data_IF_808503911348
#
_entry.id   IF_808503911348
#
_cell.length_a   1.000
_cell.length_b   1.000
_cell.length_c   1.000
_cell.angle_alpha   90.00
_cell.angle_beta   90.00
_cell.angle_gamma   90.00
#
_symmetry.space_group_name_H-M   'P 1'
#
loop_
_entity.id
_entity.type
_entity.pdbx_description
1 polymer ?
#
# COMPACT_ATOMS: atom_id res chain seq x y z
N UNK A 1 -16.22 -13.75 0.89
CA UNK A 1 -15.84 -12.23 -0.13
C UNK A 1 -14.64 -11.58 0.41
N UNK A 2 -13.85 -11.41 -0.60
CA UNK A 2 -12.72 -11.01 -0.53
C UNK A 2 -13.03 -9.53 -0.22
N UNK A 3 -11.82 -8.59 0.87
CA UNK A 3 -12.02 -7.31 1.66
C UNK A 3 -10.87 -6.31 1.16
N UNK A 4 -10.93 -5.48 1.24
CA UNK A 4 -9.56 -4.12 1.09
C UNK A 4 -10.16 -3.55 2.55
N UNK A 5 -9.17 -3.27 3.02
CA UNK A 5 -9.05 -2.24 4.19
C UNK A 5 -8.81 -0.66 3.98
N UNK A 6 -9.49 0.02 4.26
CA UNK A 6 -8.61 1.85 4.25
C UNK A 6 -9.12 2.24 5.26
N UNK A 7 -8.04 2.68 5.79
CA UNK A 7 -7.52 3.09 6.90
C UNK A 7 -7.64 5.12 7.08
N UNK A 8 -8.38 5.45 7.75
CA UNK A 8 -8.46 7.23 7.58
C UNK A 8 -8.18 7.96 8.74
N UNK A 9 -7.33 9.37 8.51
CA UNK A 9 -7.57 10.24 10.07
C UNK A 9 -8.44 11.08 9.85
N UNK A 10 -9.39 11.34 8.81
CA UNK A 10 -10.15 11.91 8.26
C UNK A 10 -9.22 13.32 7.73
N UNK A 11 -8.01 13.07 6.89
CA UNK A 11 -7.41 14.07 6.82
C UNK A 11 -7.68 14.42 5.32
N UNK A 12 -7.48 15.85 4.99
CA UNK A 12 -7.56 15.43 3.54
C UNK A 12 -6.78 14.61 2.65
N UNK A 13 -5.76 14.28 2.91
CA UNK A 13 -4.82 13.52 2.20
C UNK A 13 -5.39 12.21 2.45
N UNK A 14 -6.22 11.89 3.67
CA UNK A 14 -6.85 10.51 2.98
C UNK A 14 -8.02 10.54 2.23
N UNK A 15 -8.29 11.56 1.54
CA UNK A 15 -9.87 11.41 0.61
C UNK A 15 -9.44 10.98 -0.81
N UNK A 16 -7.94 11.37 -1.21
CA UNK A 16 -7.58 10.26 -2.32
C UNK A 16 -7.68 8.84 -2.33
N UNK A 17 -7.43 8.85 -1.54
CA UNK A 17 -6.85 7.11 -1.28
C UNK A 17 -8.35 6.63 -0.83
N UNK A 18 -8.99 7.41 -0.31
CA UNK A 18 -10.83 6.82 -0.20
C UNK A 18 -10.98 6.88 -1.42
N UNK A 19 -10.94 7.92 -2.48
CA UNK A 19 -11.60 7.40 -3.92
C UNK A 19 -11.25 6.43 -4.54
N UNK A 20 -9.74 6.23 -4.17
CA UNK A 20 -8.62 4.86 -4.94
C UNK A 20 -9.50 3.31 -4.43
N UNK A 21 -9.39 3.98 -2.75
CA UNK A 21 -10.08 2.57 -2.58
C UNK A 21 -11.39 2.26 -2.60
N UNK A 22 -12.15 3.11 -3.01
CA UNK A 22 -13.53 3.13 -3.29
C UNK A 22 -13.56 2.48 -4.87
N UNK A 23 -12.59 3.17 -5.87
CA UNK A 23 -12.95 3.03 -7.17
C UNK A 23 -12.55 1.38 -7.47
N UNK A 24 -11.13 1.15 -6.56
CA UNK A 24 -10.66 -0.42 -6.70
C UNK A 24 -11.29 -1.21 -6.18
N UNK A 25 -12.54 -1.36 -5.50
CA UNK A 25 -12.78 -2.19 -5.08
C UNK A 25 -14.31 -2.76 -5.32
N UNK A 26 -14.99 -1.11 -6.09
CA UNK A 26 -15.81 -1.51 -6.92
C UNK A 26 -15.32 -2.37 -8.65
N UNK A 27 -14.25 -1.89 -9.06
CA UNK A 27 -13.78 -2.65 -9.58
C UNK A 27 -13.48 -3.77 -9.55
N UNK A 28 -12.97 -4.80 -8.58
CA UNK A 28 -12.43 -5.96 -8.01
C UNK A 28 -13.92 -6.60 -7.54
N UNK A 29 -14.66 -6.04 -7.16
CA UNK A 29 -16.45 -6.52 -6.76
C UNK A 29 -15.73 -7.18 -5.74
N UNK A 30 -15.21 -6.22 -4.81
CA UNK A 30 -15.03 -6.40 -3.35
C UNK A 30 -15.52 -5.98 -2.26
N UNK A 31 -15.51 -6.39 -0.82
CA UNK A 31 -15.56 -5.69 -0.05
C UNK A 31 -14.79 -4.48 0.73
N UNK A 32 -15.71 -2.83 0.88
CA UNK A 32 -14.62 -2.06 1.75
C UNK A 32 -15.08 -1.95 2.92
N UNK A 33 -14.08 -2.21 3.88
CA UNK A 33 -13.44 -1.98 5.00
C UNK A 33 -13.39 -0.60 5.41
N UNK A 34 -13.77 0.34 5.75
CA UNK A 34 -13.48 1.95 6.18
C UNK A 34 -13.20 1.65 7.51
N UNK A 35 -12.09 2.54 7.73
CA UNK A 35 -11.84 1.79 9.74
C UNK A 35 -10.86 3.27 9.85
N UNK A 36 -11.59 3.80 11.30
CA UNK A 36 -10.65 4.60 11.86
C UNK A 36 -10.19 4.03 13.43
N UNK A 37 -9.33 4.98 13.49
CA UNK A 37 -8.68 4.23 14.63
C UNK A 37 -8.38 5.47 15.75
N UNK A 38 -9.66 5.53 16.85
CA UNK A 38 -9.49 6.81 17.83
C UNK A 38 -8.60 6.16 19.42
N UNK A 39 -8.02 7.09 20.19
CA UNK A 39 -8.25 6.31 21.53
C UNK A 39 -8.94 7.42 22.24
N UNK A 40 -9.14 7.04 23.41
CA UNK A 40 -9.89 7.86 24.60
C UNK A 40 -9.16 8.41 25.17
N UNK A 41 -8.86 9.38 25.34
CA UNK A 41 -7.94 10.34 26.35
C UNK A 41 -8.10 9.57 28.21
N UNK A 42 -6.62 8.88 28.57
CA UNK A 42 -6.91 8.74 29.62
C UNK A 42 -6.81 9.92 30.42
N UNK A 43 -7.53 10.79 31.15
CA UNK A 43 -6.93 11.64 32.46
C UNK A 43 -6.70 10.91 33.66
N UNK A 44 -5.30 11.39 33.31
CA UNK A 44 -4.28 11.26 34.47
C UNK A 44 -4.67 10.27 35.69
N UNK A 45 -3.73 9.18 34.95
CA UNK A 45 -3.29 7.59 35.75
C UNK A 45 -4.43 7.02 36.13
N UNK A 46 -5.39 7.55 35.78
CA UNK A 46 -6.83 6.71 36.63
C UNK A 46 -7.14 6.07 34.94
N UNK A 47 -7.76 4.55 34.91
CA UNK A 47 -8.47 4.40 34.00
C UNK A 47 -9.78 4.72 35.03
N UNK A 48 -10.44 5.90 34.41
CA UNK A 48 -11.31 6.11 34.92
C UNK A 48 -12.73 4.45 34.16
N UNK A 49 -12.32 4.00 35.84
CA UNK A 49 -13.45 3.37 36.24
C UNK A 49 -14.65 4.01 36.48
N UNK A 50 -15.73 4.41 35.22
CA UNK A 50 -16.44 5.92 35.02
C UNK A 50 -17.67 6.43 35.79
N UNK A 51 -17.65 6.70 36.28
CA UNK A 51 -19.17 7.53 36.87
C UNK A 51 -19.79 7.52 35.57
N UNK A 52 -19.10 7.09 34.45
CA UNK A 52 -20.01 7.55 33.06
C UNK A 52 -19.58 6.40 31.83
N UNK A 53 -20.41 5.33 32.15
CA UNK A 53 -20.55 4.44 31.18
C UNK A 53 -20.95 4.36 29.83
N UNK A 54 -22.07 5.44 30.40
CA UNK A 54 -22.65 6.35 28.72
C UNK A 54 -22.07 7.14 27.93
N UNK A 55 -21.08 7.72 28.39
CA UNK A 55 -19.92 8.31 27.31
C UNK A 55 -19.16 7.34 26.46
N UNK A 56 -19.32 5.94 27.26
CA UNK A 56 -18.06 5.71 26.24
C UNK A 56 -18.96 4.66 25.50
N UNK A 57 -19.99 4.39 25.38
CA UNK A 57 -21.01 3.87 24.57
C UNK A 57 -21.49 4.68 23.63
N UNK A 58 -21.60 5.93 23.50
CA UNK A 58 -21.43 6.94 22.36
C UNK A 58 -20.46 7.38 21.66
N UNK A 59 -19.32 7.40 22.58
CA UNK A 59 -18.06 7.76 21.61
C UNK A 59 -17.85 6.82 20.26
N UNK A 60 -17.80 5.34 20.36
CA UNK A 60 -17.93 4.61 19.26
C UNK A 60 -19.68 4.86 18.18
N UNK A 61 -19.89 5.23 18.67
CA UNK A 61 -21.11 5.15 18.08
C UNK A 61 -20.99 6.50 16.90
N UNK A 62 -20.44 7.84 17.67
CA UNK A 62 -19.92 9.03 17.57
C UNK A 62 -18.82 9.04 15.86
N UNK A 63 -17.82 8.47 17.18
CA UNK A 63 -17.14 7.83 15.76
C UNK A 63 -17.63 7.54 14.06
N UNK A 64 -18.28 6.23 14.44
CA UNK A 64 -18.98 5.30 13.18
C UNK A 64 -19.65 6.73 12.54
N UNK A 65 -20.39 7.38 13.02
CA UNK A 65 -21.27 8.51 12.15
C UNK A 65 -20.87 9.42 11.94
N UNK A 66 -19.23 9.77 12.09
CA UNK A 66 -18.13 10.96 11.85
C UNK A 66 -17.47 9.87 9.76
N UNK A 67 -17.25 8.50 10.48
CA UNK A 67 -16.68 7.95 9.55
C UNK A 67 -17.83 7.58 8.05
N UNK A 68 -18.73 7.75 8.43
CA UNK A 68 -20.10 7.89 6.94
C UNK A 68 -20.26 8.79 6.69
N UNK A 69 -20.07 10.20 7.67
CA UNK A 69 -20.37 11.42 7.12
C UNK A 69 -19.30 11.38 6.28
N UNK A 70 -18.17 11.21 6.62
CA UNK A 70 -16.67 11.63 5.89
C UNK A 70 -16.67 10.46 4.39
N UNK A 71 -17.08 9.78 4.40
CA UNK A 71 -17.07 8.82 3.20
C UNK A 71 -18.60 9.42 2.03
N UNK A 72 -19.26 9.86 3.10
CA UNK A 72 -20.61 10.47 2.04
C UNK A 72 -19.76 11.87 1.17
N UNK A 73 -19.21 12.07 1.68
CA UNK A 73 -18.94 14.06 1.65
C UNK A 73 -17.79 13.31 0.46
N UNK A 74 -16.86 12.59 0.53
CA UNK A 74 -15.87 12.45 -0.13
C UNK A 74 -16.40 12.29 -1.21
N UNK A 75 -17.50 10.37 -1.54
CA UNK A 75 -17.40 9.97 -3.08
C UNK A 75 -18.22 10.68 -3.75
N UNK A 76 -19.60 11.08 -2.31
CA UNK A 76 -20.93 12.07 -2.93
C UNK A 76 -21.78 10.92 -3.94
N UNK A 77 -23.10 11.05 -3.93
CA UNK A 77 -23.96 10.53 -4.71
C UNK A 77 -23.65 10.00 -6.18
N UNK A 78 -22.83 10.33 -6.92
CA UNK A 78 -22.55 9.97 -8.28
C UNK A 78 -21.35 9.16 -8.65
N UNK A 79 -21.22 8.91 -7.80
CA UNK A 79 -19.87 7.81 -7.75
C UNK A 79 -20.21 6.34 -7.28
N UNK A 80 -19.99 5.72 -8.49
CA UNK A 80 -19.96 4.11 -8.05
C UNK A 80 -20.06 3.50 -6.94
N UNK A 81 -20.23 2.79 -6.02
CA UNK A 81 -20.19 2.59 -4.45
C UNK A 81 -20.15 1.13 -4.96
N UNK A 82 -19.00 -0.01 -3.71
CA UNK A 82 -19.00 -1.13 -3.40
C UNK A 82 -20.54 -1.92 -3.28
N UNK A 83 -20.68 -3.16 -3.73
CA UNK A 83 -22.03 -3.81 -2.93
C UNK A 83 -22.11 -4.03 -1.60
N UNK A 84 -21.04 -4.19 -1.04
CA UNK A 84 -20.36 -4.36 0.46
C UNK A 84 -19.70 -3.10 1.01
N UNK A 85 -20.54 -2.35 1.91
CA UNK A 85 -19.43 -1.54 2.85
C UNK A 85 -19.27 -1.57 4.16
N UNK A 86 -18.49 -1.60 5.02
CA UNK A 86 -18.49 -1.66 6.29
C UNK A 86 -17.47 -0.20 7.20
N UNK A 87 -18.20 0.04 8.06
CA UNK A 87 -17.56 1.24 8.58
C UNK A 87 -17.31 0.68 9.98
N UNK A 88 -16.19 0.45 10.41
CA UNK A 88 -15.51 0.14 12.08
C UNK A 88 -14.75 1.01 12.36
N UNK A 89 -15.47 1.88 13.40
CA UNK A 89 -14.65 3.05 14.38
C UNK A 89 -13.98 1.80 15.33
N UNK A 90 -12.89 2.34 15.75
CA UNK A 90 -11.86 1.08 16.31
C UNK A 90 -11.66 1.75 18.37
N UNK A 91 -11.60 1.75 18.91
CA UNK A 91 -11.20 2.34 20.39
C UNK A 91 -9.33 1.45 20.10
N UNK A 92 -8.54 2.11 20.23
CA UNK A 92 -7.35 1.57 20.72
C UNK A 92 -6.43 2.11 20.36
N UNK A 93 -5.25 2.68 21.71
CA UNK A 93 -4.08 3.34 21.85
C UNK A 93 -3.17 2.83 21.36
N UNK A 94 -2.63 2.28 20.24
CA UNK A 94 -1.77 2.44 18.98
C UNK A 94 -2.97 2.18 17.32
N UNK A 95 -2.95 3.04 16.64
CA UNK A 95 -3.53 3.44 16.02
C UNK A 95 -3.11 2.01 14.71
N UNK A 96 -1.55 1.94 14.38
CA UNK A 96 -1.18 0.85 13.70
C UNK A 96 -1.45 -0.54 13.93
N UNK A 97 -1.89 -0.81 15.75
CA UNK A 97 -2.44 -2.20 16.14
C UNK A 97 -4.02 -2.25 16.41
N UNK A 98 -4.52 -1.17 15.92
CA UNK A 98 -5.86 -1.24 15.58
C UNK A 98 -6.32 -1.41 14.09
N UNK A 99 -5.65 -0.82 13.45
CA UNK A 99 -5.32 -1.53 11.69
C UNK A 99 -5.35 -2.66 11.65
N UNK A 100 -3.76 -3.19 12.19
CA UNK A 100 -3.98 -4.50 11.72
C UNK A 100 -5.11 -5.56 12.20
N UNK A 101 -4.97 -5.27 13.34
CA UNK A 101 -6.40 -6.25 14.05
C UNK A 101 -7.51 -6.36 12.76
N UNK A 102 -7.81 -5.27 12.49
CA UNK A 102 -8.85 -4.74 11.80
C UNK A 102 -8.80 -5.75 10.17
N UNK A 103 -7.15 -5.61 10.20
CA UNK A 103 -6.81 -6.28 8.78
C UNK A 103 -6.84 -7.74 9.04
N UNK A 104 -6.37 -8.37 10.28
CA UNK A 104 -6.73 -9.73 10.40
C UNK A 104 -8.50 -10.42 10.62
N UNK A 105 -9.18 -9.62 11.52
CA UNK A 105 -10.62 -10.04 11.35
C UNK A 105 -11.22 -10.15 10.20
N UNK A 106 -11.33 -8.81 9.25
CA UNK A 106 -11.77 -8.84 8.34
C UNK A 106 -11.06 -10.21 6.95
N UNK A 107 -10.02 -10.33 7.48
CA UNK A 107 -9.16 -11.25 6.37
C UNK A 107 -8.88 -10.47 5.24
N UNK A 108 -8.56 -9.17 5.57
CA UNK A 108 -8.05 -8.39 3.97
C UNK A 108 -7.32 -8.74 2.91
N UNK A 109 -7.48 -8.29 1.80
CA UNK A 109 -6.33 -8.79 1.15
C UNK A 109 -5.48 -7.58 0.70
N UNK A 110 -5.36 -6.13 1.13
CA UNK A 110 -5.12 -5.22 1.17
C UNK A 110 -5.18 -3.86 1.94
N UNK A 111 -4.17 -3.29 2.71
CA UNK A 111 -4.71 -2.05 3.37
C UNK A 111 -4.50 -0.89 1.97
N UNK A 112 -5.34 -0.06 2.58
CA UNK A 112 -4.68 1.41 1.56
C UNK A 112 -4.72 2.26 2.41
N UNK A 113 -3.50 3.31 2.35
CA UNK A 113 -3.75 4.62 3.21
C UNK A 113 -3.25 5.54 2.32
N UNK A 114 -3.80 6.86 2.82
CA UNK A 114 -3.42 7.88 1.92
C UNK A 114 -1.84 8.00 2.96
N UNK A 115 -1.42 9.17 1.93
CA UNK A 115 0.13 10.00 1.98
C UNK A 115 0.18 11.45 2.20
N UNK A 116 0.87 11.82 3.03
CA UNK A 116 0.37 13.50 3.53
C UNK A 116 1.19 13.99 2.44
N UNK A 117 0.14 14.56 1.60
CA UNK A 117 0.61 15.85 0.44
C UNK A 117 1.66 17.04 0.68
N UNK A 118 1.94 17.79 -0.43
CA UNK A 118 3.11 18.59 0.04
C UNK A 118 2.42 19.65 1.13
N UNK A 119 2.84 19.98 2.31
CA UNK A 119 2.46 21.32 2.94
C UNK A 119 4.10 21.69 2.88
N UNK A 120 4.03 22.76 2.18
CA UNK A 120 4.90 23.80 2.47
C UNK A 120 6.65 23.42 2.37
N UNK A 121 6.97 22.33 2.21
CA UNK A 121 7.96 21.66 2.24
C UNK A 121 8.22 20.77 1.12
N UNK A 122 9.01 21.12 0.30
CA UNK A 122 9.34 20.30 -1.42
C UNK A 122 8.92 18.48 -1.12
N UNK A 123 9.14 18.04 -0.11
CA UNK A 123 9.03 16.64 0.19
C UNK A 123 7.90 16.04 0.67
N UNK A 124 7.16 15.12 -0.08
CA UNK A 124 5.95 14.33 0.36
C UNK A 124 6.77 13.43 1.70
N UNK A 125 5.41 13.82 2.79
CA UNK A 125 6.04 13.48 4.06
C UNK A 125 5.12 12.46 4.27
N UNK A 126 5.40 10.92 4.45
CA UNK A 126 4.68 9.64 4.62
C UNK A 126 4.87 9.49 6.20
N UNK A 127 3.03 9.58 6.14
CA UNK A 127 2.50 9.19 7.87
C UNK A 127 4.19 8.57 8.37
N UNK A 128 3.71 8.37 9.96
CA UNK A 128 4.55 7.20 10.78
C UNK A 128 3.51 6.04 10.65
N UNK A 129 2.32 6.06 10.27
CA UNK A 129 1.49 5.42 10.29
C UNK A 129 1.70 4.12 9.16
N UNK A 130 1.65 4.94 8.05
CA UNK A 130 2.11 4.17 6.60
C UNK A 130 3.74 3.64 7.08
N UNK A 131 4.51 4.16 7.18
CA UNK A 131 6.00 3.52 7.79
C UNK A 131 5.74 2.17 7.97
N UNK A 132 5.24 2.36 9.24
CA UNK A 132 5.01 1.11 10.23
C UNK A 132 4.06 -0.39 9.04
N UNK A 133 3.24 0.47 9.05
CA UNK A 133 2.18 -0.69 8.41
C UNK A 133 2.98 -1.56 7.29
N UNK A 134 3.97 -0.63 6.11
CA UNK A 134 4.67 -1.20 5.15
C UNK A 134 5.95 -2.28 6.27
N UNK A 135 6.17 -2.23 7.19
CA UNK A 135 7.00 -3.17 7.83
C UNK A 135 6.16 -4.43 8.42
N UNK A 136 5.06 -4.19 8.79
CA UNK A 136 4.53 -5.30 9.55
C UNK A 136 3.19 -5.66 9.39
N UNK A 137 2.49 -5.17 8.17
CA UNK A 137 1.11 -5.01 8.32
C UNK A 137 0.76 -7.02 7.58
N UNK A 138 -0.19 -7.26 7.72
CA UNK A 138 -0.19 -9.12 7.79
C UNK A 138 -0.87 -9.26 5.96
N UNK A 139 -0.90 -7.89 5.06
CA UNK A 139 -1.61 -8.23 4.25
C UNK A 139 -0.63 -6.94 3.23
N UNK A 140 -0.25 -7.09 1.59
CA UNK A 140 -0.09 -5.76 1.33
C UNK A 140 -0.39 -4.76 1.61
N UNK A 141 0.59 -3.35 1.30
CA UNK A 141 -0.24 -1.76 1.57
C UNK A 141 0.04 -1.47 0.49
N UNK A 142 -1.42 -0.89 0.16
CA UNK A 142 -1.40 0.30 -1.18
C UNK A 142 -1.40 1.84 -0.41
N UNK A 143 0.25 2.43 -0.72
CA UNK A 143 -0.03 4.13 -0.06
C UNK A 143 -0.42 5.01 -1.22
N UNK A 144 -1.20 5.84 -0.98
CA UNK A 144 -1.89 6.84 -2.44
C UNK A 144 -1.78 8.14 -2.24
N UNK A 145 -1.01 8.68 -3.04
CA UNK A 145 -0.48 10.35 -2.90
C UNK A 145 -1.56 11.02 -2.68
N UNK A 146 -1.92 12.03 -2.05
CA UNK A 146 -3.45 13.12 -1.72
C UNK A 146 -3.44 13.84 -2.91
N UNK A 147 -2.88 13.98 -4.25
CA UNK A 147 -3.25 14.80 -5.56
C UNK A 147 -3.71 13.25 -7.02
N UNK A 148 -3.41 12.04 -6.30
CA UNK A 148 -3.55 11.53 -7.38
C UNK A 148 -4.80 10.74 -7.44
N UNK A 149 -5.63 10.46 -8.77
CA UNK A 149 -6.78 10.50 -8.92
C UNK A 149 -6.17 8.92 -9.50
N UNK A 150 -7.72 7.74 -9.06
CA UNK A 150 -7.85 6.69 -9.59
C UNK A 150 -7.81 6.32 -11.36
N UNK A 151 -7.25 5.86 -12.18
CA UNK A 151 -7.25 5.93 -12.85
C UNK A 151 -6.72 3.84 -13.47
N UNK A 152 -7.84 3.61 -14.75
CA UNK A 152 -7.08 1.91 -15.32
C UNK A 152 -5.14 2.13 -15.75
N UNK A 153 -5.11 1.16 -14.58
CA UNK A 153 -3.48 0.33 -14.73
C UNK A 153 -3.47 0.27 -16.14
N UNK A 154 -2.87 0.53 -17.62
CA UNK A 154 -1.89 0.29 -18.50
C UNK A 154 -0.47 0.01 -18.11
N UNK A 155 -0.36 0.33 -17.36
CA UNK A 155 1.70 0.16 -16.62
C UNK A 155 2.24 0.22 -15.68
N UNK A 156 2.22 -1.06 -14.81
CA UNK A 156 2.94 -1.28 -13.65
C UNK A 156 4.50 -1.26 -13.34
N UNK A 157 5.07 -0.75 -12.63
CA UNK A 157 6.24 -0.93 -12.98
C UNK A 157 6.82 -1.94 -10.88
N UNK A 158 7.39 -3.34 -11.53
CA UNK A 158 8.11 -3.95 -10.27
C UNK A 158 9.41 -3.72 -10.29
N UNK A 159 9.87 -3.27 -9.33
CA UNK A 159 11.41 -2.78 -8.60
C UNK A 159 11.72 -3.99 -8.09
N UNK A 160 12.85 -4.78 -8.46
CA UNK A 160 13.24 -5.80 -8.18
C UNK A 160 15.13 -5.94 -7.54
N UNK A 161 15.18 -6.83 -7.08
CA UNK A 161 16.64 -6.91 -6.76
C UNK A 161 17.12 -8.53 -7.22
N UNK A 162 16.07 -9.01 -8.06
CA UNK A 162 16.18 -10.51 -8.90
C UNK A 162 16.54 -11.28 -7.47
N UNK A 163 15.66 -10.97 -6.42
CA UNK A 163 15.48 -12.00 -5.17
C UNK A 163 14.50 -13.45 -5.68
N UNK A 164 14.73 -14.65 -4.83
CA UNK A 164 13.36 -15.36 -5.28
C UNK A 164 12.31 -15.24 -4.13
N UNK A 165 12.19 -14.58 -3.15
CA UNK A 165 11.36 -13.58 -2.74
C UNK A 165 10.23 -12.70 -3.81
N UNK A 166 11.23 -11.87 -4.32
CA UNK A 166 10.23 -11.31 -5.88
C UNK A 166 9.37 -11.76 -6.76
N UNK A 167 9.86 -12.61 -6.79
CA UNK A 167 8.93 -13.93 -7.63
C UNK A 167 7.58 -14.21 -6.86
N UNK A 168 7.82 -13.83 -5.68
CA UNK A 168 6.15 -14.30 -5.02
C UNK A 168 5.34 -12.71 -5.31
N UNK A 169 6.27 -12.02 -4.74
CA UNK A 169 5.94 -10.82 -4.97
C UNK A 169 5.00 -10.40 -6.28
N UNK A 170 5.65 -10.80 -7.38
CA UNK A 170 5.20 -10.40 -8.58
C UNK A 170 4.36 -11.35 -8.91
N UNK A 171 4.13 -12.65 -8.69
CA UNK A 171 2.76 -13.29 -8.27
C UNK A 171 1.35 -12.58 -8.14
N UNK A 172 1.80 -11.62 -6.96
CA UNK A 172 0.76 -11.43 -6.77
C UNK A 172 -0.01 -9.86 -7.57
N UNK A 173 1.46 -9.19 -8.17
CA UNK A 173 1.33 -7.97 -8.81
C UNK A 173 0.40 -8.34 -10.22
N UNK A 174 0.95 -9.77 -10.29
CA UNK A 174 0.18 -10.28 -11.94
C UNK A 174 -1.34 -10.64 -11.55
N UNK A 175 -1.56 -11.16 -10.45
CA UNK A 175 -3.04 -11.29 -9.83
C UNK A 175 -3.62 -9.92 -10.15
N UNK A 176 -3.33 -8.25 -10.08
CA UNK A 176 -3.96 -7.36 -10.06
C UNK A 176 -3.73 -6.88 -11.70
N UNK A 177 -2.51 -6.88 -12.04
CA UNK A 177 -2.45 -6.88 -13.47
C UNK A 177 -3.25 -6.92 -14.46
N UNK A 178 -3.76 -8.46 -14.15
CA UNK A 178 -5.02 -9.54 -14.91
C UNK A 178 -6.10 -8.46 -15.04
N UNK A 179 -6.60 -7.84 -13.91
CA UNK A 179 -7.77 -6.98 -13.92
C UNK A 179 -8.00 -6.15 -15.21
N UNK A 180 -6.41 -5.36 -15.33
CA UNK A 180 -7.00 -4.57 -16.28
C UNK A 180 -6.07 -4.72 -17.72
N UNK A 181 -5.77 -5.76 -17.65
CA UNK A 181 -4.72 -6.45 -19.02
C UNK A 181 -3.34 -5.83 -19.34
N UNK A 182 -2.74 -4.89 -18.08
CA UNK A 182 -1.52 -3.92 -17.70
C UNK A 182 -0.33 -4.97 -17.98
N UNK A 183 0.37 -4.04 -18.98
CA UNK A 183 2.09 -4.42 -18.70
C UNK A 183 2.37 -4.30 -17.33
N UNK A 184 3.65 -4.98 -17.07
CA UNK A 184 4.32 -5.50 -15.92
C UNK A 184 5.95 -4.80 -16.56
N UNK A 185 5.96 -3.94 -16.10
CA UNK A 185 8.07 -3.56 -15.89
C UNK A 185 8.29 -3.99 -15.09
N UNK A 186 9.12 -5.33 -14.86
CA UNK A 186 10.26 -5.56 -14.01
C UNK A 186 11.53 -5.12 -14.66
N UNK A 187 11.57 -4.27 -12.92
CA UNK A 187 13.11 -3.15 -13.38
C UNK A 187 13.94 -3.61 -11.86
N UNK A 188 15.38 -3.76 -12.56
CA UNK A 188 16.17 -3.62 -11.85
C UNK A 188 17.23 -2.09 -11.91
N UNK A 189 17.61 -1.24 -10.79
CA UNK A 189 18.35 -0.54 -11.08
C UNK A 189 19.85 -0.68 -10.16
N UNK A 190 20.85 -0.70 -10.92
CA UNK A 190 22.14 -0.98 -10.81
C UNK A 190 23.25 -0.20 -11.11
N UNK A 191 24.24 0.11 -10.41
CA UNK A 191 25.85 1.02 -10.54
C UNK A 191 26.51 0.12 -11.39
N UNK A 192 26.29 -0.98 -11.79
CA UNK A 192 27.24 -2.10 -12.08
C UNK A 192 27.04 -2.05 -13.46
N UNK A 193 27.80 -1.40 -14.59
CA UNK A 193 27.67 -1.16 -16.05
C UNK A 193 27.71 -2.45 -16.88
N UNK A 194 28.42 -3.66 -16.40
CA UNK A 194 28.45 -4.80 -16.83
C UNK A 194 27.05 -6.10 -16.10
N UNK A 195 26.50 -5.38 -15.74
CA UNK A 195 24.87 -6.14 -15.24
C UNK A 195 24.00 -6.55 -16.38
N UNK A 196 24.27 -6.24 -17.66
CA UNK A 196 23.64 -7.22 -18.76
C UNK A 196 24.07 -7.79 -19.06
N UNK A 197 23.49 -9.36 -18.85
CA UNK A 197 23.81 -10.66 -19.18
C UNK A 197 24.09 -11.45 -17.76
N UNK A 198 24.18 -10.87 -16.48
CA UNK A 198 24.50 -11.12 -15.02
C UNK A 198 23.71 -12.56 -15.16
N UNK A 199 24.11 -13.79 -14.66
CA UNK A 199 23.88 -14.93 -14.79
C UNK A 199 22.48 -15.02 -13.81
N UNK A 200 22.38 -13.65 -12.69
CA UNK A 200 21.14 -13.84 -12.07
C UNK A 200 19.86 -13.12 -12.68
N UNK A 201 20.01 -12.03 -13.30
CA UNK A 201 19.23 -11.67 -14.49
C UNK A 201 18.56 -12.39 -15.22
N UNK A 202 19.40 -13.74 -15.52
CA UNK A 202 18.57 -14.71 -16.92
C UNK A 202 17.90 -15.75 -15.76
N UNK A 203 18.14 -16.08 -14.63
CA UNK A 203 18.20 -17.06 -13.72
C UNK A 203 16.76 -16.39 -13.09
N UNK A 204 16.90 -15.42 -12.95
CA UNK A 204 15.20 -14.76 -12.39
C UNK A 204 14.17 -14.85 -13.56
N UNK A 205 14.62 -14.36 -14.80
CA UNK A 205 13.90 -14.16 -16.12
C UNK A 205 13.56 -15.77 -16.00
N UNK A 206 13.97 -16.80 -16.24
CA UNK A 206 13.71 -18.20 -16.29
C UNK A 206 12.97 -18.27 -15.25
N UNK A 207 12.70 -18.41 -14.12
CA UNK A 207 12.02 -18.61 -13.01
C UNK A 207 10.54 -18.00 -13.20
N UNK A 208 10.84 -16.44 -13.55
CA UNK A 208 9.66 -15.45 -13.80
C UNK A 208 8.64 -16.71 -14.98
N UNK A 209 9.40 -16.74 -15.73
CA UNK A 209 8.58 -17.43 -17.46
C UNK A 209 8.25 -18.42 -16.94
N UNK A 210 8.87 -19.11 -16.16
CA UNK A 210 8.48 -20.87 -16.19
C UNK A 210 7.41 -21.17 -14.76
N UNK A 211 7.40 -19.86 -13.92
CA UNK A 211 5.99 -19.63 -13.03
C UNK A 211 4.82 -19.20 -13.26
N UNK A 212 4.78 -18.18 -13.77
CA UNK A 212 4.12 -16.70 -13.95
C UNK A 212 3.89 -17.47 -15.23
N UNK A 213 2.32 -17.60 -15.49
CA UNK A 213 1.50 -17.53 -16.55
C UNK A 213 0.85 -15.99 -17.14
N UNK A 214 1.67 -15.13 -17.39
CA UNK A 214 1.08 -13.62 -18.16
C UNK A 214 2.08 -13.53 -18.88
N UNK A 215 2.32 -12.78 -20.03
CA UNK A 215 2.53 -12.94 -21.67
C UNK A 215 3.52 -11.41 -21.37
N UNK A 216 2.53 -9.99 -20.92
CA UNK A 216 3.11 -8.84 -20.62
C UNK A 216 3.60 -8.63 -19.57
N UNK A 217 4.68 -9.06 -18.88
CA UNK A 217 5.87 -9.27 -18.09
C UNK A 217 7.30 -8.71 -19.29
N UNK A 218 7.78 -7.24 -19.01
CA UNK A 218 8.92 -7.12 -19.52
C UNK A 218 9.94 -7.25 -18.59
N UNK A 219 11.44 -7.53 -19.16
CA UNK A 219 12.44 -6.98 -17.92
C UNK A 219 13.29 -5.84 -18.47
N UNK A 220 13.58 -4.79 -17.63
CA UNK A 220 14.78 -3.55 -17.78
C UNK A 220 15.96 -3.60 -16.61
N UNK A 221 17.12 -3.27 -17.19
CA UNK A 221 18.05 -3.09 -15.95
C UNK A 221 18.47 -1.27 -16.58
N UNK A 222 18.46 -0.84 -15.47
CA UNK A 222 18.86 0.77 -15.02
C UNK A 222 19.88 1.01 -14.83
N UNK A 223 20.80 1.59 -15.74
CA UNK A 223 22.45 2.59 -15.15
C UNK A 223 22.62 3.22 -13.97
N UNK A 224 22.23 3.01 -12.73
CA UNK A 224 22.33 4.03 -11.80
C UNK A 224 22.91 4.06 -10.68
N UNK A 225 23.71 5.16 -10.02
CA UNK A 225 24.17 4.91 -8.51
C UNK A 225 22.78 5.10 -7.47
N UNK A 226 21.88 5.74 -8.23
CA UNK A 226 20.78 6.65 -7.50
C UNK A 226 19.20 6.00 -7.87
N UNK A 227 18.85 4.54 -6.67
CA UNK A 227 17.58 3.99 -7.52
C UNK A 227 16.46 4.47 -7.26
N UNK A 228 16.10 5.01 -6.40
CA UNK A 228 14.95 5.89 -5.82
C UNK A 228 14.91 7.16 -7.81
N UNK A 229 15.80 7.95 -7.27
CA UNK A 229 15.52 9.28 -8.76
C UNK A 229 15.34 8.26 -10.15
N UNK A 230 16.35 6.96 -10.49
CA UNK A 230 15.88 6.46 -11.62
C UNK A 230 14.33 5.83 -11.73
N UNK A 231 14.04 5.28 -10.21
CA UNK A 231 12.76 4.66 -10.78
C UNK A 231 11.57 5.59 -10.97
N UNK A 232 11.46 6.53 -9.74
CA UNK A 232 10.92 8.36 -10.11
C UNK A 232 11.18 8.47 -11.71
N UNK A 233 12.10 8.74 -12.35
CA UNK A 233 12.42 9.14 -14.06
C UNK A 233 11.53 8.20 -14.60
N UNK A 234 11.87 7.11 -14.25
CA UNK A 234 11.37 5.45 -15.11
C UNK A 234 9.86 5.79 -15.45
N UNK A 235 9.38 5.87 -13.76
CA UNK A 235 7.73 5.65 -13.73
C UNK A 235 7.21 7.08 -14.92
N UNK A 236 7.50 7.80 -14.56
CA UNK A 236 7.35 9.53 -15.08
C UNK A 236 7.30 9.69 -16.81
N UNK A 237 8.65 8.41 -17.07
CA UNK A 237 8.68 8.61 -18.41
C UNK A 237 7.73 7.66 -19.34
N UNK A 238 7.51 6.52 -18.52
CA UNK A 238 6.66 5.83 -19.04
C UNK A 238 4.88 5.77 -18.84
N UNK A 239 4.82 6.96 -18.35
CA UNK A 239 3.33 7.43 -17.61
C UNK A 239 2.76 6.43 -16.95
N UNK A 240 3.72 5.25 -15.65
CA UNK A 240 2.94 3.78 -14.78
C UNK A 240 1.91 4.66 -13.98
N UNK A 241 1.21 3.46 -13.52
CA UNK A 241 -0.13 4.13 -12.57
C UNK A 241 0.63 3.92 -11.60
N UNK A 242 1.48 2.71 -11.29
CA UNK A 242 1.61 2.55 -9.96
C UNK A 242 2.89 1.59 -9.62
N UNK A 243 3.44 1.71 -8.70
CA UNK A 243 4.83 0.92 -8.35
C UNK A 243 4.75 0.00 -7.36
N UNK A 244 5.24 -1.35 -7.37
CA UNK A 244 4.93 -2.02 -6.44
C UNK A 244 7.05 -2.42 -6.32
N UNK A 245 6.94 -2.67 -4.67
CA UNK A 245 8.11 -3.31 -4.31
C UNK A 245 7.92 -3.78 -3.27
N UNK A 246 9.05 -4.87 -2.69
CA UNK A 246 8.89 -6.04 -1.52
C UNK A 246 10.10 -4.99 -0.90
N UNK A 247 9.68 -4.63 0.43
CA UNK A 247 10.28 -4.47 2.05
C UNK A 247 10.92 -5.90 2.28
N UNK A 248 12.32 -5.62 2.56
CA UNK A 248 12.64 -6.80 3.03
C UNK A 248 13.19 -6.96 4.25
N UNK A 249 13.23 -7.37 5.34
CA UNK A 249 13.79 -7.64 6.58
C UNK A 249 14.70 -8.08 7.25
N UNK A 250 15.87 -7.63 6.40
CA UNK A 250 17.29 -8.62 6.14
C UNK A 250 17.68 -8.65 8.20
N UNK A 251 18.62 -10.39 8.15
CA UNK A 251 18.78 -10.61 8.77
C UNK A 251 20.01 -11.08 8.57
N UNK A 252 21.24 -10.26 8.14
CA UNK A 252 22.43 -10.19 8.03
C UNK A 252 23.66 -9.30 7.94
N UNK A 253 24.65 -9.00 8.72
CA UNK A 253 25.80 -8.14 9.04
C UNK A 253 26.42 -7.41 7.47
N UNK A 254 26.49 -8.22 6.22
CA UNK A 254 27.12 -7.65 4.88
C UNK A 254 26.78 -6.81 3.74
N UNK A 255 25.68 -7.53 3.40
CA UNK A 255 24.81 -6.78 2.15
C UNK A 255 24.24 -6.02 2.55
N UNK A 256 23.64 -5.37 3.92
CA UNK A 256 22.56 -5.08 4.65
C UNK A 256 22.35 -3.28 4.37
N UNK A 257 23.29 -2.53 4.26
CA UNK A 257 23.11 -1.03 4.31
C UNK A 257 22.84 -0.02 2.65
N UNK A 258 22.45 -1.18 1.77
CA UNK A 258 22.07 -0.57 0.35
C UNK A 258 20.81 -0.63 -0.12
N UNK A 259 19.41 -1.31 0.68
CA UNK A 259 18.71 -1.84 0.74
C UNK A 259 17.42 -1.42 1.77
N UNK A 260 17.85 -1.25 2.74
CA UNK A 260 16.79 -1.21 3.83
C UNK A 260 16.15 0.42 3.92
N UNK A 261 14.70 0.53 3.77
CA UNK A 261 13.90 1.61 3.73
C UNK A 261 13.51 2.17 2.56
N UNK A 262 14.47 1.08 0.92
CA UNK A 262 14.19 2.14 -0.03
C UNK A 262 12.22 2.00 -0.49
N UNK A 263 11.82 1.16 -0.40
CA UNK A 263 10.14 1.11 -0.38
C UNK A 263 9.60 2.50 0.24
N UNK A 264 9.85 2.82 1.65
CA UNK A 264 9.76 4.10 2.27
C UNK A 264 10.22 5.36 2.08
N UNK A 265 11.43 5.24 1.15
CA UNK A 265 12.14 6.41 0.67
C UNK A 265 11.34 6.63 -0.49
N UNK A 266 11.17 5.60 -1.38
CA UNK A 266 10.03 5.48 -2.64
C UNK A 266 8.48 5.84 -2.53
N UNK A 267 8.00 5.99 -1.22
CA UNK A 267 6.98 6.03 -1.07
C UNK A 267 6.84 7.45 -0.64
N UNK A 268 7.87 8.31 0.38
CA UNK A 268 7.81 9.12 0.35
C UNK A 268 8.61 10.23 -0.29
N UNK A 269 8.36 9.72 -1.71
CA UNK A 269 8.82 10.88 -3.16
C UNK A 269 8.29 10.67 -4.16
N UNK A 270 7.47 9.74 -4.30
CA UNK A 270 6.79 9.19 -5.63
C UNK A 270 5.46 9.79 -5.90
N UNK A 271 4.96 10.68 -6.66
CA UNK A 271 3.57 11.12 -7.12
C UNK A 271 2.84 9.61 -7.59
N UNK A 272 3.06 8.41 -7.56
CA UNK A 272 2.33 7.21 -7.52
C UNK A 272 2.02 6.72 -6.35
N UNK A 273 0.48 5.90 -6.80
CA UNK A 273 0.68 4.72 -5.75
C UNK A 273 1.38 3.83 -5.56
N UNK A 274 1.66 3.33 -4.33
CA UNK A 274 2.83 2.34 -4.18
C UNK A 274 2.32 1.49 -3.35
N UNK A 275 2.11 0.01 -4.10
CA UNK A 275 1.95 -1.40 -3.58
C UNK A 275 3.45 -1.65 -2.89
N UNK A 276 3.40 -2.04 -1.42
CA UNK A 276 4.35 -2.61 -0.48
C UNK A 276 3.70 -3.69 -0.41
N UNK A 277 5.20 -4.81 -0.28
CA UNK A 277 5.03 -6.60 0.10
C UNK A 277 5.77 -6.53 1.06
N UNK A 278 5.91 -7.25 2.23
CA UNK A 278 6.86 -7.65 2.94
C UNK A 278 7.34 -8.79 3.13
N UNK A 279 8.18 -9.27 4.07
CA UNK A 279 8.07 -11.23 3.81
C UNK A 279 7.55 -11.85 4.81
N UNK A 280 6.55 -10.90 5.66
CA UNK A 280 5.57 -11.66 6.04
C UNK A 280 4.23 -11.86 5.24
N UNK A 281 4.20 -10.88 4.62
CA UNK A 281 2.82 -11.14 3.91
C UNK A 281 2.86 -11.53 2.49
N UNK A 282 4.14 -12.21 2.07
CA UNK A 282 4.16 -12.71 0.71
C UNK A 282 3.52 -14.34 0.67
N UNK A 283 3.30 -14.82 2.03
CA UNK A 283 2.35 -16.16 1.99
C UNK A 283 0.62 -16.06 1.98
N UNK A 284 0.52 -14.18 2.47
CA UNK A 284 -0.99 -14.57 2.41
C UNK A 284 -1.88 -14.25 1.18
N UNK A 285 -2.65 -14.46 0.85
CA UNK A 285 -3.70 -14.53 -0.12
C UNK A 285 -3.96 -13.31 -0.68
N UNK A 286 -4.07 -12.70 -2.36
CA UNK A 286 -3.71 -11.65 -2.56
C UNK A 286 -5.22 -11.20 -3.36
N UNK A 287 -5.92 -11.87 -4.31
CA UNK A 287 -7.10 -12.10 -4.83
C UNK A 287 -7.63 -13.38 -5.12
#
# INVERSE_FOLDING_TARGET
>A
MKSILYATDFSMASASALRYANSLSVMLGMRLVITHVYDLPTILGTQLEAPFPDLRKDTGGHERKRLIEFYERIIGEAESRPEDLVFEAVENMSVLSGIISKATDWHVRMIIVGMKGESVLKDLVMGSTAKKLIDKAPCPVLTVPSDHQFEKLTDLVYATDFEVEDIKALEKVVELAKVWNADIRVVHVTADKSYAGNPQMEWFREMVLNKIDYDRIHFEVLESNNIVASLEKYTENRHAGMIAMLERIHRGAAKKLFHRGRVKQMASRNQLPLLSFNERNLQALFF
#
